data_IF_652764619555
#
_entry.id   IF_652764619555
#
_cell.length_a   1.000
_cell.length_b   1.000
_cell.length_c   1.000
_cell.angle_alpha   90.00
_cell.angle_beta   90.00
_cell.angle_gamma   90.00
#
_symmetry.space_group_name_H-M   'P 1'
#
loop_
_entity.id
_entity.type
_entity.pdbx_description
1 polymer ?
#
# COMPACT_ATOMS: atom_id res chain seq x y z
N UNK A 1 -14.66 -14.28 13.39
CA UNK A 1 -13.75 -13.49 13.14
C UNK A 1 -12.54 -13.61 12.08
N UNK A 2 -12.73 -12.83 10.94
CA UNK A 2 -11.52 -12.92 9.86
C UNK A 2 -10.13 -12.38 10.62
N UNK A 3 -9.17 -13.64 10.45
CA UNK A 3 -8.01 -12.55 10.81
C UNK A 3 -7.66 -12.22 9.63
N UNK A 4 -6.93 -10.82 9.82
CA UNK A 4 -5.99 -10.10 9.04
C UNK A 4 -5.13 -10.58 8.67
N UNK A 5 -5.05 -10.73 7.39
CA UNK A 5 -3.56 -11.35 6.72
C UNK A 5 -2.53 -10.09 6.44
N UNK A 6 -2.88 -8.92 6.84
CA UNK A 6 -1.48 -8.01 7.05
C UNK A 6 -2.49 -6.51 8.03
N UNK A 7 -1.65 -6.16 8.23
CA UNK A 7 -1.75 -5.16 9.25
C UNK A 7 -1.29 -3.82 8.77
N UNK A 8 -1.87 -2.32 8.89
CA UNK A 8 -1.42 -1.17 8.55
C UNK A 8 -0.04 -0.61 9.15
N UNK A 9 0.62 -0.45 8.36
CA UNK A 9 2.29 0.14 8.61
C UNK A 9 3.04 -1.26 8.59
N UNK A 10 2.59 -2.34 8.58
CA UNK A 10 3.74 -3.70 8.01
C UNK A 10 4.35 -3.51 6.85
N UNK A 11 5.73 -3.57 7.09
CA UNK A 11 6.08 -3.63 6.20
C UNK A 11 5.85 -4.64 4.89
N UNK A 12 5.64 -5.05 3.57
CA UNK A 12 5.72 -6.03 2.53
C UNK A 12 6.27 -5.50 1.24
N UNK A 13 7.02 -6.64 0.44
CA UNK A 13 7.82 -6.85 -0.67
C UNK A 13 6.71 -7.14 -1.46
N UNK A 14 7.00 -7.01 -2.74
CA UNK A 14 6.34 -7.14 -4.19
C UNK A 14 7.05 -8.88 -4.91
N UNK A 15 6.29 -9.40 -5.65
CA UNK A 15 7.52 -10.49 -6.11
C UNK A 15 8.39 -9.89 -7.16
N UNK A 16 8.16 -8.68 -7.67
CA UNK A 16 9.41 -7.88 -8.38
C UNK A 16 10.44 -7.03 -7.52
N UNK A 17 10.22 -7.37 -5.82
CA UNK A 17 11.06 -6.70 -5.15
C UNK A 17 11.12 -5.60 -4.66
N UNK A 18 10.26 -4.50 -4.85
CA UNK A 18 9.97 -3.57 -4.72
C UNK A 18 9.17 -3.32 -3.01
N UNK A 19 9.70 -2.96 -2.49
CA UNK A 19 9.24 -2.41 -1.06
C UNK A 19 8.11 -1.66 -0.92
N UNK A 20 7.19 -1.80 -0.16
CA UNK A 20 6.08 -1.10 0.17
C UNK A 20 5.82 -1.23 1.89
N UNK A 21 4.44 -0.45 2.21
CA UNK A 21 4.18 -0.26 3.38
C UNK A 21 2.26 -0.77 3.56
N UNK A 22 2.02 -1.78 3.80
CA UNK A 22 0.74 -1.59 4.33
C UNK A 22 0.07 -0.28 5.00
N UNK A 23 -1.12 0.06 3.98
CA UNK A 23 -1.66 1.29 4.42
C UNK A 23 -2.86 1.35 4.98
N UNK A 24 -3.32 2.01 6.13
CA UNK A 24 -5.34 2.30 6.38
C UNK A 24 -6.00 2.75 5.65
N UNK A 25 -7.01 1.92 5.97
CA UNK A 25 -7.88 2.43 4.82
C UNK A 25 -8.23 3.79 4.82
N UNK A 26 -7.63 5.15 5.98
CA UNK A 26 -8.02 6.34 5.46
C UNK A 26 -6.80 6.81 5.25
N UNK A 27 -5.79 6.30 5.19
CA UNK A 27 -4.38 6.92 4.28
C UNK A 27 -4.58 6.41 2.85
N UNK A 28 -5.35 5.22 2.59
CA UNK A 28 -4.96 5.09 0.86
C UNK A 28 -6.24 5.98 0.84
N UNK A 29 -7.14 6.09 1.29
CA UNK A 29 -7.97 6.98 0.58
C UNK A 29 -7.67 8.50 0.16
N UNK A 30 -7.04 9.15 1.40
CA UNK A 30 -6.45 10.12 1.37
C UNK A 30 -5.38 10.17 0.16
N UNK A 31 -4.79 9.11 0.12
CA UNK A 31 -3.63 8.98 -1.12
C UNK A 31 -4.25 9.31 -2.36
N UNK A 32 -5.05 8.21 -2.28
CA UNK A 32 -5.92 7.93 -3.77
C UNK A 32 -6.54 9.17 -4.09
N UNK A 33 -7.02 9.80 -3.37
CA UNK A 33 -7.16 11.44 -3.27
C UNK A 33 -6.30 12.14 -4.51
N UNK A 34 -5.45 11.98 -3.87
CA UNK A 34 -4.15 13.10 -4.22
C UNK A 34 -3.26 12.82 -5.06
N UNK A 35 -3.23 10.88 -5.73
CA UNK A 35 -2.27 10.34 -6.19
C UNK A 35 -3.13 9.58 -7.41
N UNK A 36 -4.07 10.25 -8.09
CA UNK A 36 -4.55 9.71 -8.67
C UNK A 36 -4.04 9.24 -10.30
N UNK A 37 -2.78 9.72 -10.47
CA UNK A 37 -2.56 9.70 -11.65
C UNK A 37 -0.94 9.27 -11.49
N UNK A 38 -0.94 8.32 -9.67
CA UNK A 38 0.57 7.36 -9.55
C UNK A 38 0.12 6.40 -9.57
N UNK A 39 -0.37 5.54 -10.81
CA UNK A 39 -0.66 3.95 -10.65
C UNK A 39 0.50 3.44 -10.90
N UNK A 40 0.57 2.47 -10.49
CA UNK A 40 2.07 1.44 -11.08
C UNK A 40 1.70 0.82 -12.28
N UNK A 41 2.04 0.99 -13.36
CA UNK A 41 1.56 -0.34 -14.25
C UNK A 41 1.40 -1.85 -13.88
N UNK A 42 0.53 -2.65 -13.90
CA UNK A 42 0.57 -4.07 -13.33
C UNK A 42 -0.77 -4.07 -11.54
N UNK A 43 -1.07 -2.59 -11.80
CA UNK A 43 -2.53 -2.86 -10.52
C UNK A 43 -3.41 -3.69 -10.99
N UNK A 44 -3.61 -4.73 -9.87
CA UNK A 44 -4.50 -5.85 -10.08
C UNK A 44 -6.02 -5.03 -10.33
N UNK A 45 -6.11 -3.81 -9.38
CA UNK A 45 -7.51 -3.10 -9.30
C UNK A 45 -6.78 -1.38 -9.67
N UNK A 46 -8.35 -1.19 -10.60
CA UNK A 46 -8.55 0.07 -10.62
C UNK A 46 -8.54 1.17 -9.39
N UNK A 47 -8.23 2.33 -9.49
CA UNK A 47 -8.85 3.22 -8.31
C UNK A 47 -9.60 3.76 -8.85
N UNK A 48 -11.02 3.51 -8.11
CA UNK A 48 -12.58 3.33 -8.33
C UNK A 48 -13.32 2.26 -8.87
N UNK A 49 -12.75 1.22 -9.08
CA UNK A 49 -13.59 -0.49 -8.98
C UNK A 49 -13.31 -1.09 -7.92
N UNK A 50 -14.42 -1.12 -7.19
CA UNK A 50 -14.52 -1.75 -5.74
C UNK A 50 -14.22 -0.92 -4.74
N UNK A 51 -14.91 -1.24 -3.40
CA UNK A 51 -15.50 0.06 -2.69
C UNK A 51 -14.63 -0.04 -1.26
N UNK A 52 -13.99 -1.03 -1.25
CA UNK A 52 -13.16 -1.06 0.36
C UNK A 52 -11.99 -2.37 0.27
N UNK A 53 -10.94 -1.87 0.44
CA UNK A 53 -10.10 -3.18 0.59
C UNK A 53 -9.83 -3.64 1.95
N UNK A 54 -10.40 -5.03 1.95
CA UNK A 54 -10.46 -5.82 2.70
C UNK A 54 -9.17 -6.38 3.72
N UNK A 55 -8.04 -6.43 3.19
CA UNK A 55 -6.84 -6.55 4.31
C UNK A 55 -6.93 -8.40 3.89
N UNK A 56 -7.25 -8.52 3.37
CA UNK A 56 -7.10 -10.58 3.52
C UNK A 56 -7.62 -10.98 1.51
N UNK A 57 -8.02 -9.98 0.75
CA UNK A 57 -8.08 -10.44 -0.95
C UNK A 57 -6.73 -9.03 -1.56
N UNK A 58 -7.19 -8.01 -0.87
CA UNK A 58 -7.26 -6.58 -1.17
C UNK A 58 -6.30 -6.13 -0.48
N UNK A 59 -5.02 -5.33 -0.29
CA UNK A 59 -3.82 -4.97 0.56
C UNK A 59 -4.08 -3.63 -0.06
N UNK A 60 -4.10 -2.28 0.36
CA UNK A 60 -3.57 -1.38 -0.32
C UNK A 60 -2.03 -0.96 0.47
N UNK A 61 -0.84 -1.07 -0.53
CA UNK A 61 0.04 -0.77 -0.43
C UNK A 61 0.77 0.75 -1.18
N UNK A 62 1.33 1.57 -0.51
CA UNK A 62 2.28 2.34 -0.70
C UNK A 62 3.64 1.93 -1.00
N UNK A 63 4.33 2.02 -2.35
CA UNK A 63 5.37 1.46 -2.58
C UNK A 63 6.68 2.80 -2.42
N UNK A 64 8.10 2.34 -2.11
CA UNK A 64 9.19 3.12 -2.16
C UNK A 64 9.09 4.11 -3.56
N UNK A 65 9.15 4.22 -4.63
CA UNK A 65 8.78 4.49 -5.69
C UNK A 65 7.66 5.62 -5.41
N UNK A 66 6.94 5.72 -4.51
CA UNK A 66 5.91 7.11 -4.60
C UNK A 66 4.50 6.27 -4.96
N UNK A 67 4.30 5.36 -5.29
CA UNK A 67 2.95 4.78 -6.49
C UNK A 67 2.47 3.82 -4.69
N UNK A 68 0.87 3.88 -5.45
CA UNK A 68 0.16 3.92 -4.81
C UNK A 68 -0.52 2.30 -5.49
N UNK A 69 -0.69 1.00 -5.02
CA UNK A 69 -0.88 -0.17 -5.39
C UNK A 69 -2.20 -0.88 -4.51
N UNK A 70 -3.37 -1.46 -4.80
CA UNK A 70 -4.11 -2.75 -4.09
C UNK A 70 -3.43 -4.26 -4.59
N UNK A 71 -2.74 -4.63 -3.62
CA UNK A 71 -2.39 -6.21 -3.91
C UNK A 71 -2.92 -7.60 -3.34
N UNK A 72 -2.63 -8.41 -4.40
CA UNK A 72 -3.12 -9.99 -3.46
C UNK A 72 -2.58 -10.24 -2.52
N UNK A 73 -2.71 -10.87 -1.31
CA UNK A 73 -1.80 -11.06 -0.51
C UNK A 73 -0.61 -12.32 -1.02
N UNK A 74 -1.05 -13.03 -2.21
CA UNK A 74 -0.16 -13.95 -2.97
C UNK A 74 0.96 -13.29 -3.53
N UNK A 75 0.82 -12.01 -4.11
CA UNK A 75 1.55 -11.15 -5.12
C UNK A 75 2.87 -9.94 -4.08
N UNK A 76 2.65 -10.35 -2.52
CA UNK A 76 3.46 -9.89 -1.38
C UNK A 76 3.83 -10.90 -0.67
N UNK A 77 4.92 -10.45 -0.23
CA UNK A 77 5.47 -10.59 1.20
C UNK A 77 5.40 -9.73 2.25
N UNK A 78 5.48 -10.31 3.75
CA UNK A 78 5.52 -9.52 4.68
C UNK A 78 7.08 -9.75 4.65
N UNK A 79 7.68 -8.29 5.58
CA UNK A 79 9.04 -8.23 6.11
C UNK A 79 8.71 -7.98 7.43
N UNK A 80 9.77 -8.66 8.52
CA UNK A 80 9.73 -8.20 9.66
C UNK A 80 10.33 -7.18 10.83
N UNK A 81 11.27 -6.34 9.14
CA UNK A 81 11.44 -4.61 9.62
C UNK A 81 12.11 -4.60 8.43
N UNK A 82 12.18 -3.00 8.23
CA UNK A 82 12.62 -2.41 7.22
C UNK A 82 13.95 -1.40 8.36
N UNK A 83 15.17 -1.38 7.65
CA UNK A 83 16.26 -1.23 8.11
C UNK A 83 16.73 1.03 8.33
N UNK A 84 15.76 1.12 7.43
CA UNK A 84 15.97 2.98 6.99
C UNK A 84 14.84 3.71 7.42
N UNK A 85 13.28 3.11 7.77
CA UNK A 85 12.25 3.81 7.84
C UNK A 85 11.84 5.29 6.79
N UNK A 86 12.61 5.06 6.03
CA UNK A 86 12.54 6.41 4.39
C UNK A 86 11.28 5.85 3.94
N UNK A 87 10.75 4.18 4.03
CA UNK A 87 9.62 4.11 3.57
C UNK A 87 7.96 5.21 4.53
N UNK A 88 8.47 5.19 5.28
CA UNK A 88 7.48 5.69 6.59
C UNK A 88 7.88 6.91 6.26
N UNK A 89 8.77 7.66 6.54
CA UNK A 89 8.67 9.13 6.50
C UNK A 89 8.28 9.76 5.08
N UNK A 90 8.46 9.27 4.20
CA UNK A 90 8.42 9.38 2.80
C UNK A 90 6.27 9.26 2.55
N UNK A 91 5.40 8.56 3.46
CA UNK A 91 4.80 8.03 3.68
C UNK A 91 3.65 9.60 3.93
N UNK A 92 4.25 10.00 5.34
CA UNK A 92 4.10 11.18 6.32
C UNK A 92 4.46 12.42 5.27
N UNK A 93 5.28 12.20 4.34
CA UNK A 93 5.69 13.54 3.37
C UNK A 93 4.47 13.58 2.66
N UNK A 94 4.26 12.74 1.67
CA UNK A 94 3.03 12.67 1.23
C UNK A 94 1.71 12.95 1.84
N UNK A 95 1.41 12.44 2.83
CA UNK A 95 0.41 12.16 3.33
C UNK A 95 0.36 13.97 4.07
N UNK A 96 1.37 14.53 4.62
CA UNK A 96 1.35 15.96 5.00
C UNK A 96 1.09 17.35 3.83
N UNK A 97 1.59 16.99 3.07
CA UNK A 97 1.70 17.98 2.09
C UNK A 97 0.01 18.69 1.76
N UNK A 98 -0.04 19.62 2.46
CA UNK A 98 -1.24 20.58 2.31
C UNK A 98 -1.23 21.48 0.97
#
# INVERSE_FOLDING_TARGET
>A
MQKRLYEPGQMVMDMAGSKGIVLSYNEFLRLSEKMSNKQRPGCFFALGCCPTPDFITKVPVFFEDNTLSIMRPTGIRRLDQDPDDILRENLRRVLCTH
#
